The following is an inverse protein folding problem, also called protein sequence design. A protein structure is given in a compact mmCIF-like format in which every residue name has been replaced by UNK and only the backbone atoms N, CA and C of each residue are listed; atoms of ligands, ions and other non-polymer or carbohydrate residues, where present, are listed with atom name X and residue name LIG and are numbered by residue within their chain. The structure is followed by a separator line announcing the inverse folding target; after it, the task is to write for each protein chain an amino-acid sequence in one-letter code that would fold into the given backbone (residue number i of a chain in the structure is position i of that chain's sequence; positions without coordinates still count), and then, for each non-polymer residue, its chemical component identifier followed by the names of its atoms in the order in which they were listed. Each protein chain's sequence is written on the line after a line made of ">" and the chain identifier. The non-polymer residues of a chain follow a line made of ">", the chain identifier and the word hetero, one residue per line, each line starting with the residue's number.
data_IF_525906572449
#
_entry.id   IF_525906572449
#
_cell.length_a   1.000
_cell.length_b   1.000
_cell.length_c   1.000
_cell.angle_alpha   90.00
_cell.angle_beta   90.00
_cell.angle_gamma   90.00
#
_symmetry.space_group_name_H-M   'P 1'
#
loop_
_entity.id
_entity.type
_entity.pdbx_description
1 polymer ?
#
# COMPACT_ATOMS: atom_id res chain seq x y z
N UNK A 1 -6.26 5.85 -30.21
CA UNK A 1 -5.92 5.42 -30.09
C UNK A 1 -5.42 5.95 -29.20
N UNK A 2 -5.34 5.33 -29.38
CA UNK A 2 -5.04 5.48 -28.74
C UNK A 2 -4.58 5.63 -28.12
N UNK A 3 -4.14 5.15 -28.02
CA UNK A 3 -3.86 5.24 -27.19
C UNK A 3 -3.51 5.17 -26.23
N UNK A 4 -3.77 5.46 -26.33
CA UNK A 4 -3.00 5.47 -25.77
C UNK A 4 -2.96 5.79 -24.85
N UNK A 5 -2.93 5.70 -24.47
CA UNK A 5 -3.03 5.44 -24.08
C UNK A 5 -1.90 5.65 -23.38
N UNK A 6 -0.69 4.73 -23.61
CA UNK A 6 0.36 4.43 -22.86
C UNK A 6 1.27 5.31 -22.51
N UNK A 7 0.96 6.94 -22.49
CA UNK A 7 1.71 7.95 -21.93
C UNK A 7 1.08 8.63 -20.50
N UNK A 8 0.19 7.70 -20.31
CA UNK A 8 -0.92 7.28 -18.69
C UNK A 8 -0.03 6.50 -17.63
N UNK A 9 0.03 6.39 -17.01
CA UNK A 9 0.11 5.22 -15.76
C UNK A 9 -0.74 5.06 -15.88
N UNK A 10 -0.70 3.08 -15.60
CA UNK A 10 -1.75 2.61 -15.61
C UNK A 10 -3.29 2.74 -14.76
N UNK A 11 -4.26 2.55 -15.61
CA UNK A 11 -5.24 3.03 -14.41
C UNK A 11 -5.69 1.71 -13.78
N UNK A 12 -5.12 0.85 -13.99
CA UNK A 12 -5.43 -0.57 -13.67
C UNK A 12 -5.33 -0.62 -12.00
N UNK A 13 -4.11 0.32 -11.58
CA UNK A 13 -3.85 0.36 -9.82
C UNK A 13 -4.79 0.90 -9.29
N UNK A 14 -6.07 0.05 -8.76
CA UNK A 14 -6.82 0.83 -8.07
C UNK A 14 -7.49 -0.60 -6.88
N UNK A 15 -7.65 -0.21 -5.74
CA UNK A 15 -7.89 -1.04 -4.85
C UNK A 15 -8.84 -2.29 -4.91
N UNK A 16 -10.12 -1.39 -6.12
CA UNK A 16 -10.89 -2.94 -6.35
C UNK A 16 -10.33 -4.03 -7.22
N UNK A 17 -9.29 -3.39 -7.87
CA UNK A 17 -8.63 -4.54 -8.75
C UNK A 17 -7.10 -4.96 -7.76
N UNK A 18 -6.98 -5.25 -6.71
CA UNK A 18 -5.95 -5.95 -5.98
C UNK A 18 -6.61 -7.15 -5.88
N UNK A 19 -5.31 -8.12 -6.42
CA UNK A 19 -5.59 -9.74 -6.31
C UNK A 19 -5.10 -10.34 -5.28
N UNK A 20 -5.25 -10.91 -4.54
CA UNK A 20 -4.44 -11.99 -3.97
C UNK A 20 -2.98 -12.61 -4.33
N UNK A 21 -1.79 -13.11 -3.87
CA UNK A 21 -0.56 -13.30 -4.15
C UNK A 21 -0.65 -12.77 -5.39
N UNK A 22 -0.64 -11.43 -5.61
CA UNK A 22 0.08 -10.60 -6.83
C UNK A 22 0.50 -9.35 -6.32
N UNK A 23 1.49 -9.26 -7.55
CA UNK A 23 2.33 -8.22 -7.23
C UNK A 23 1.84 -6.45 -6.81
N UNK A 24 2.02 -5.81 -6.49
CA UNK A 24 0.92 -4.32 -6.24
C UNK A 24 2.01 -2.94 -7.00
N UNK A 25 1.40 -2.48 -8.08
CA UNK A 25 2.12 -1.36 -8.52
C UNK A 25 1.92 -0.11 -8.83
N UNK A 26 1.98 1.30 -8.38
CA UNK A 26 1.65 2.53 -8.77
C UNK A 26 0.17 2.34 -8.27
N UNK A 27 -0.07 2.33 -7.46
CA UNK A 27 -1.46 1.96 -6.65
C UNK A 27 -0.90 3.40 -6.06
N UNK A 28 -1.92 4.58 -5.71
CA UNK A 28 -2.29 5.42 -4.87
C UNK A 28 -3.29 5.24 -4.22
N UNK A 29 -3.07 6.32 -2.83
CA UNK A 29 -3.98 5.80 -1.62
C UNK A 29 -3.98 7.11 -0.95
N UNK A 30 -5.18 7.54 -0.07
CA UNK A 30 -5.02 7.96 0.94
C UNK A 30 -4.80 7.68 2.24
N UNK A 31 -3.82 7.44 3.56
CA UNK A 31 -3.68 7.19 4.33
C UNK A 31 -5.03 7.50 5.15
N UNK A 32 -5.73 6.26 5.87
CA UNK A 32 -6.94 6.94 6.56
C UNK A 32 -6.28 7.18 8.56
N UNK A 33 -5.85 5.62 8.53
CA UNK A 33 -5.69 5.55 9.82
C UNK A 33 -3.91 4.67 10.05
N UNK A 34 -3.43 4.92 10.87
CA UNK A 34 -2.22 3.68 11.32
C UNK A 34 -2.11 3.42 12.61
N UNK A 35 -2.48 2.04 12.53
CA UNK A 35 -2.36 1.46 13.97
C UNK A 35 -0.87 1.68 14.93
N UNK A 36 -1.14 1.43 16.23
CA UNK A 36 0.33 1.40 17.13
C UNK A 36 1.18 0.37 16.11
N UNK A 37 2.66 1.15 16.30
CA UNK A 37 3.88 0.70 15.80
C UNK A 37 4.02 -1.00 16.98
N UNK A 38 4.48 -1.81 16.42
CA UNK A 38 5.46 -2.43 16.98
C UNK A 38 6.73 -2.95 16.81
N UNK A 39 7.43 -3.88 17.32
CA UNK A 39 8.76 -4.44 17.30
C UNK A 39 8.35 -5.71 16.62
N UNK A 40 9.48 -5.94 15.55
CA UNK A 40 9.22 -7.41 14.89
C UNK A 40 10.70 -7.78 15.01
N UNK A 41 11.10 -9.21 15.47
CA UNK A 41 12.26 -9.64 15.51
C UNK A 41 12.47 -10.43 14.78
N UNK A 42 12.72 -11.02 13.61
CA UNK A 42 12.97 -12.06 12.93
C UNK A 42 14.10 -12.46 12.31
N UNK A 43 14.77 -13.55 11.46
CA UNK A 43 15.83 -14.05 10.83
C UNK A 43 15.87 -12.90 9.66
N UNK A 44 14.59 -12.68 9.17
CA UNK A 44 14.67 -11.85 7.97
C UNK A 44 14.78 -10.21 8.00
N UNK A 45 13.94 -9.88 9.22
CA UNK A 45 13.23 -8.60 9.39
C UNK A 45 13.51 -8.46 10.94
N UNK A 46 14.22 -6.88 11.38
CA UNK A 46 14.37 -6.46 12.63
C UNK A 46 13.97 -5.55 12.42
N UNK A 47 12.76 -4.59 13.31
CA UNK A 47 12.66 -3.15 13.29
C UNK A 47 11.02 -3.08 13.35
N UNK A 48 10.58 -2.19 13.27
CA UNK A 48 9.17 -1.85 13.73
C UNK A 48 8.08 -2.02 12.13
N UNK A 49 7.33 -2.30 12.98
CA UNK A 49 5.83 -2.26 11.70
C UNK A 49 4.71 -1.89 12.06
N UNK A 50 3.68 -1.29 11.58
CA UNK A 50 2.26 -0.63 11.80
C UNK A 50 1.69 -1.22 10.93
N UNK A 51 -0.02 -1.67 11.29
CA UNK A 51 -0.71 -1.72 10.46
C UNK A 51 -1.42 -0.27 9.99
N UNK A 52 -1.94 -0.24 8.88
CA UNK A 52 -2.66 0.79 8.50
C UNK A 52 -3.76 0.94 7.39
N UNK A 53 -4.65 1.64 7.68
CA UNK A 53 -5.63 1.50 6.37
C UNK A 53 -5.42 2.62 5.27
N UNK A 54 -5.80 2.16 4.01
CA UNK A 54 -6.24 3.61 2.92
C UNK A 54 -7.19 3.37 2.32
N UNK A 55 -7.39 4.35 1.33
CA UNK A 55 -8.52 4.75 0.60
C UNK A 55 -8.18 5.22 -0.94
N UNK A 56 -8.86 4.70 -1.81
CA UNK A 56 -8.80 5.22 -2.86
C UNK A 56 -10.32 5.46 -3.02
N UNK A 57 -11.10 5.92 -4.47
CA UNK A 57 -12.58 6.21 -5.03
C UNK A 57 -13.13 4.76 -4.78
N UNK A 58 -11.87 3.39 -5.22
CA UNK A 58 -13.01 2.38 -5.55
C UNK A 58 -12.84 1.47 -4.45
N UNK A 59 -12.29 1.81 -2.87
CA UNK A 59 -12.09 0.79 -1.60
C UNK A 59 -11.30 1.09 -0.60
N UNK A 60 -11.29 0.08 0.55
CA UNK A 60 -10.43 0.52 1.23
C UNK A 60 -9.51 -0.78 1.57
N UNK A 61 -8.23 -0.55 2.22
CA UNK A 61 -7.20 -1.70 1.92
C UNK A 61 -6.56 -1.69 3.13
N UNK A 62 -6.01 -2.55 3.85
CA UNK A 62 -4.60 -2.93 5.04
C UNK A 62 -3.50 -2.51 4.12
N UNK A 63 -2.69 -2.11 4.84
CA UNK A 63 -1.40 -2.05 4.73
C UNK A 63 -0.62 -2.52 5.63
N UNK A 64 1.21 -2.82 5.37
CA UNK A 64 1.79 -2.93 6.80
C UNK A 64 2.69 -1.76 6.28
N UNK A 65 3.70 -1.04 7.33
CA UNK A 65 4.35 -0.39 6.96
C UNK A 65 5.43 -1.16 7.59
N UNK A 66 6.89 -0.29 7.11
CA UNK A 66 8.43 -1.13 7.22
C UNK A 66 9.51 -0.19 8.06
N UNK A 67 9.59 -0.55 9.08
CA UNK A 67 10.87 0.44 9.30
C UNK A 67 10.65 1.85 8.91
N UNK A 68 11.42 2.44 8.16
CA UNK A 68 11.32 3.84 8.55
C UNK A 68 9.95 4.35 7.82
N UNK A 69 9.22 3.80 7.15
CA UNK A 69 8.37 4.07 6.67
C UNK A 69 6.89 4.38 8.02
N UNK A 70 7.18 3.24 8.72
CA UNK A 70 6.44 4.00 10.08
C UNK A 70 6.43 5.09 10.76
N UNK A 71 7.44 6.12 10.20
CA UNK A 71 7.67 7.30 10.78
C UNK A 71 6.93 8.39 9.79
N UNK A 72 7.44 8.08 8.61
CA UNK A 72 7.26 8.79 7.26
C UNK A 72 6.22 8.99 6.89
N UNK A 73 5.26 8.11 7.30
CA UNK A 73 3.78 8.11 6.68
C UNK A 73 2.54 8.64 7.83
N UNK A 74 2.12 9.71 7.53
CA UNK A 74 1.38 10.13 8.43
C UNK A 74 -0.69 9.96 8.08
N UNK A 75 -1.50 10.09 8.74
CA UNK A 75 -2.88 9.89 8.16
C UNK A 75 -2.92 11.48 7.76
N UNK A 76 -3.77 11.04 6.58
CA UNK A 76 -4.30 12.34 5.47
C UNK A 76 -2.90 12.28 4.43
N UNK A 77 -1.91 11.81 4.39
CA UNK A 77 -1.11 11.37 3.20
C UNK A 77 -1.66 10.65 1.98
N UNK A 78 -1.07 11.07 0.94
CA UNK A 78 -1.75 10.45 -0.02
C UNK A 78 -0.27 10.01 -0.29
N UNK A 79 -0.33 8.41 -0.59
CA UNK A 79 0.92 7.92 -1.02
C UNK A 79 1.07 7.00 -2.43
N UNK A 80 2.19 6.45 -2.64
CA UNK A 80 2.11 5.79 -3.45
C UNK A 80 3.15 4.40 -3.74
N UNK A 81 1.94 3.51 -3.43
CA UNK A 81 3.06 2.07 -3.57
C UNK A 81 3.79 1.98 -5.00
N UNK A 82 4.99 1.67 -5.23
CA UNK A 82 5.81 1.62 -6.22
C UNK A 82 5.81 0.08 -6.44
N UNK A 83 6.38 -0.88 -5.78
CA UNK A 83 6.35 -1.72 -5.78
C UNK A 83 6.03 -2.58 -4.05
N UNK A 84 5.14 -3.50 -4.42
CA UNK A 84 4.21 -4.33 -3.04
C UNK A 84 3.54 -5.68 -3.72
N UNK A 85 3.54 -6.29 -2.52
CA UNK A 85 2.64 -7.50 -2.49
C UNK A 85 1.08 -7.65 -2.27
N UNK A 86 0.01 -7.85 -2.85
CA UNK A 86 -1.08 -8.21 -1.74
C UNK A 86 -0.92 -9.87 -1.46
N UNK A 87 -1.50 -9.46 -0.41
CA UNK A 87 -1.96 -10.80 0.63
C UNK A 87 -3.26 -10.89 0.81
N UNK A 88 -4.10 -11.69 0.75
CA UNK A 88 -5.00 -12.61 1.21
C UNK A 88 -5.01 -12.06 3.13
N UNK A 89 -5.39 -11.65 3.45
CA UNK A 89 -5.45 -12.19 4.99
C UNK A 89 -7.19 -12.46 5.58
N UNK A 90 -6.88 -13.89 6.43
CA UNK A 90 -7.94 -14.98 6.92
C UNK A 90 -8.23 -14.03 8.18
#
# INVERSE_FOLDING_TARGET
>A
MSNNDSSWPSPANRIVNLRPNSPVRNLEMVILRIYPQRLVVSQQFTGHVAAACGRDETGIVGLVLWGSQVNDVRVGDIIRIESGWCRLRE
#
